data_IF_258474738952
#
_entry.id   IF_258474738952
#
_cell.length_a   1.000
_cell.length_b   1.000
_cell.length_c   1.000
_cell.angle_alpha   90.00
_cell.angle_beta   90.00
_cell.angle_gamma   90.00
#
_symmetry.space_group_name_H-M   'P 1'
#
loop_
_entity.id
_entity.type
_entity.pdbx_description
1 polymer ?
#
# COMPACT_ATOMS: atom_id res chain seq x y z
N UNK A 1 -15.63 -13.90 0.55
CA UNK A 1 -14.92 -14.76 0.83
C UNK A 1 -14.03 -13.61 1.90
N UNK A 2 -13.96 -14.26 3.54
CA UNK A 2 -12.85 -13.59 4.51
C UNK A 2 -11.84 -14.27 4.50
N UNK A 3 -11.46 -15.40 4.39
CA UNK A 3 -10.64 -16.15 4.18
C UNK A 3 -9.65 -16.82 3.14
N UNK A 4 -9.63 -15.83 2.40
CA UNK A 4 -8.86 -16.58 0.64
C UNK A 4 -7.72 -17.36 1.02
N UNK A 5 -6.76 -17.20 1.67
CA UNK A 5 -5.47 -17.95 1.95
C UNK A 5 -6.08 -19.39 2.85
N UNK A 6 -6.79 -19.48 3.21
CA UNK A 6 -7.20 -20.52 4.19
C UNK A 6 -6.50 -22.17 3.46
N UNK A 7 -7.17 -22.33 2.07
CA UNK A 7 -6.66 -23.37 1.57
C UNK A 7 -5.03 -23.44 1.33
N UNK A 8 -4.69 -22.33 1.21
CA UNK A 8 -2.60 -22.78 0.85
C UNK A 8 -1.79 -22.82 2.61
N UNK A 9 -2.89 -21.89 3.38
CA UNK A 9 -2.34 -22.24 4.65
C UNK A 9 -2.72 -24.00 6.00
N UNK A 10 -4.09 -24.11 5.17
CA UNK A 10 -3.92 -25.79 5.13
C UNK A 10 -3.02 -26.61 4.78
N UNK A 11 -2.50 -26.46 3.38
CA UNK A 11 -1.71 -27.17 2.65
C UNK A 11 -0.07 -27.05 3.96
N UNK A 12 0.14 -25.76 4.22
CA UNK A 12 1.09 -25.37 4.43
C UNK A 12 1.48 -26.07 5.77
N UNK A 13 0.15 -26.05 6.92
CA UNK A 13 0.16 -26.22 8.63
C UNK A 13 0.00 -27.55 8.36
N UNK A 14 -0.61 -27.99 7.50
CA UNK A 14 -1.66 -29.52 7.83
C UNK A 14 -2.55 -29.40 9.02
N UNK A 15 -2.19 -30.79 9.84
CA UNK A 15 -2.92 -30.87 11.17
C UNK A 15 -2.96 -29.18 12.29
N UNK A 16 -1.85 -29.18 12.12
CA UNK A 16 -1.83 -27.53 12.51
C UNK A 16 -2.28 -26.59 12.35
N UNK A 17 -3.15 -26.43 11.46
CA UNK A 17 -3.95 -25.60 10.87
C UNK A 17 -4.71 -25.57 11.91
N UNK A 18 -5.63 -26.74 12.72
CA UNK A 18 -6.30 -26.20 13.51
C UNK A 18 -5.97 -25.51 14.94
N UNK A 19 -4.61 -25.61 15.50
CA UNK A 19 -3.95 -24.29 16.01
C UNK A 19 -4.21 -23.51 15.66
N UNK A 20 -4.43 -22.66 14.56
CA UNK A 20 -4.14 -20.75 14.26
C UNK A 20 -5.63 -20.37 14.78
N UNK A 21 -5.41 -19.66 15.49
CA UNK A 21 -6.72 -18.45 15.69
C UNK A 21 -7.33 -18.20 14.82
N UNK A 22 -8.70 -18.16 14.17
CA UNK A 22 -9.36 -17.51 13.16
C UNK A 22 -8.65 -15.69 13.54
N UNK A 23 -8.61 -15.24 14.31
CA UNK A 23 -8.19 -13.95 14.44
C UNK A 23 -6.60 -13.74 13.78
N UNK A 24 -5.89 -14.98 13.55
CA UNK A 24 -4.42 -14.90 13.12
C UNK A 24 -4.70 -15.16 11.65
N UNK A 25 -5.61 -15.92 11.21
CA UNK A 25 -6.13 -16.21 9.51
C UNK A 25 -6.46 -14.88 8.77
N UNK A 26 -7.39 -14.17 9.80
CA UNK A 26 -7.74 -12.62 9.27
C UNK A 26 -7.19 -12.05 9.43
N UNK A 27 -6.29 -11.62 10.27
CA UNK A 27 -4.78 -10.52 9.92
C UNK A 27 -3.92 -11.20 8.65
N UNK A 28 -3.56 -12.50 8.87
CA UNK A 28 -2.87 -12.95 7.64
C UNK A 28 -3.53 -12.91 6.01
N UNK A 29 -4.41 -13.26 5.72
CA UNK A 29 -5.54 -12.75 5.12
C UNK A 29 -5.35 -11.18 4.41
N UNK A 30 -5.56 -10.73 5.17
CA UNK A 30 -5.88 -8.65 5.11
C UNK A 30 -4.50 -8.52 5.02
N UNK A 31 -3.09 -9.42 5.38
CA UNK A 31 -1.93 -8.63 4.75
C UNK A 31 -1.09 -9.04 3.82
N UNK A 32 -1.99 -10.15 3.00
CA UNK A 32 -2.18 -10.65 1.74
C UNK A 32 -2.52 -9.68 0.74
N UNK A 33 -3.71 -9.24 1.08
CA UNK A 33 -4.00 -7.92 0.83
C UNK A 33 -3.58 -6.74 0.19
N UNK A 34 -2.77 -6.41 1.30
CA UNK A 34 -2.27 -5.17 1.71
C UNK A 34 -0.89 -4.97 0.26
N UNK A 35 -0.44 -6.70 0.65
CA UNK A 35 0.95 -6.56 0.16
C UNK A 35 0.56 -6.57 -1.64
N UNK A 36 -0.51 -7.47 -2.23
CA UNK A 36 -1.26 -7.19 -3.32
C UNK A 36 -1.80 -5.80 -4.09
N UNK A 37 -2.21 -4.47 -2.99
CA UNK A 37 -2.13 -3.43 -3.05
C UNK A 37 -1.21 -2.71 -3.06
N UNK A 38 -0.43 -2.33 -2.42
CA UNK A 38 1.06 -2.28 -2.67
C UNK A 38 1.80 -2.36 -3.72
N UNK A 39 1.87 -3.78 -4.62
CA UNK A 39 2.38 -4.19 -5.63
C UNK A 39 1.78 -3.90 -6.83
N UNK A 40 0.03 -3.25 -6.37
CA UNK A 40 -0.31 -2.42 -7.70
C UNK A 40 0.39 -0.97 -7.94
N UNK A 41 0.29 -0.67 -6.67
CA UNK A 41 1.02 1.10 -6.55
C UNK A 41 2.11 0.64 -7.43
N UNK A 42 3.38 0.16 -6.52
CA UNK A 42 4.64 -0.18 -7.24
C UNK A 42 4.78 -0.18 -8.70
N UNK A 43 3.73 -1.15 -9.36
CA UNK A 43 3.97 -0.99 -10.62
C UNK A 43 3.33 0.49 -10.89
N UNK A 44 1.99 0.64 -11.07
CA UNK A 44 1.53 2.18 -11.35
C UNK A 44 2.78 2.91 -11.37
N UNK A 45 3.58 3.14 -10.14
CA UNK A 45 4.65 4.13 -9.79
C UNK A 45 6.05 3.82 -11.05
N UNK A 46 6.20 2.26 -11.22
CA UNK A 46 7.37 2.01 -12.13
C UNK A 46 8.31 1.66 -11.26
N UNK A 47 7.86 1.28 -9.80
CA UNK A 47 8.85 1.13 -8.85
C UNK A 47 9.42 0.10 -8.92
N UNK A 48 10.12 -1.17 -8.87
CA UNK A 48 10.00 -2.49 -8.03
C UNK A 48 10.78 -3.18 -7.00
N UNK A 49 10.85 -2.08 -6.14
CA UNK A 49 11.51 -2.22 -4.77
C UNK A 49 10.99 -0.93 -4.17
N UNK A 50 10.92 -1.45 -2.49
CA UNK A 50 10.28 -0.62 -1.94
C UNK A 50 10.93 0.89 -1.66
N UNK A 51 12.74 1.03 -2.02
CA UNK A 51 13.69 1.27 -1.60
C UNK A 51 13.57 2.77 -2.63
N UNK A 52 12.58 2.53 -3.61
CA UNK A 52 12.74 3.50 -4.75
C UNK A 52 11.00 4.34 -4.10
N UNK A 53 10.19 3.50 -3.12
CA UNK A 53 8.84 3.96 -2.90
C UNK A 53 9.27 5.34 -1.86
N UNK A 54 8.76 6.42 -2.09
CA UNK A 54 8.40 8.07 -1.25
C UNK A 54 7.19 8.41 -1.47
N UNK A 55 7.11 9.20 -0.52
CA UNK A 55 5.80 10.03 -0.24
C UNK A 55 5.37 10.85 -1.42
N UNK A 56 6.07 11.27 -2.58
CA UNK A 56 6.33 11.93 -3.90
C UNK A 56 5.54 10.83 -5.16
N UNK A 57 5.43 9.75 -4.45
CA UNK A 57 4.61 8.65 -5.35
C UNK A 57 2.80 8.75 -4.75
N UNK A 58 2.38 9.23 -3.68
CA UNK A 58 0.99 9.43 -3.75
C UNK A 58 0.59 11.08 -3.51
N UNK A 59 -0.50 11.71 -3.58
CA UNK A 59 -1.22 12.90 -3.55
C UNK A 59 -2.59 12.51 -2.54
N UNK A 60 -2.55 13.41 -2.22
CA UNK A 60 -4.15 14.23 -1.23
C UNK A 60 -4.79 14.65 -2.49
N UNK A 61 -6.62 14.07 -2.68
CA UNK A 61 -7.25 14.48 -3.60
C UNK A 61 -8.43 15.50 -2.86
N UNK A 62 -8.11 15.72 -1.67
CA UNK A 62 -8.76 16.95 -0.90
C UNK A 62 -8.09 17.47 0.05
N UNK A 63 -8.15 18.84 0.18
CA UNK A 63 -7.04 19.38 1.12
C UNK A 63 -7.20 19.02 2.60
N UNK A 64 -8.40 18.86 3.05
CA UNK A 64 -8.55 18.35 4.50
C UNK A 64 -7.65 17.01 4.66
N UNK A 65 -7.53 15.96 3.49
CA UNK A 65 -6.66 15.08 3.70
C UNK A 65 -5.57 15.17 3.34
N UNK A 66 -5.07 15.89 2.84
CA UNK A 66 -3.32 16.60 2.77
C UNK A 66 -2.88 17.22 4.03
N UNK A 67 -3.82 18.11 4.94
CA UNK A 67 -4.05 18.74 6.24
C UNK A 67 -4.03 17.22 7.06
N UNK A 68 -3.95 16.71 7.83
CA UNK A 68 -3.94 15.45 8.20
C UNK A 68 -2.95 14.61 7.75
N UNK A 69 -3.06 14.49 6.82
CA UNK A 69 -2.14 13.03 6.43
C UNK A 69 -0.57 13.48 5.76
N UNK A 70 -0.59 14.78 5.79
CA UNK A 70 1.13 15.52 5.46
C UNK A 70 1.11 15.04 4.01
N UNK A 71 0.36 14.54 3.32
CA UNK A 71 0.49 14.22 1.85
C UNK A 71 0.34 15.30 1.10
N UNK A 72 1.00 16.26 -0.43
CA UNK A 72 1.00 17.35 -0.84
C UNK A 72 -0.85 17.14 -1.73
N UNK A 73 -1.32 18.31 -1.73
CA UNK A 73 -2.33 17.99 -2.07
C UNK A 73 -2.36 18.09 -3.93
N UNK A 74 -3.13 17.54 -4.67
CA UNK A 74 -2.81 16.82 -6.10
C UNK A 74 -2.59 18.11 -6.95
N UNK A 75 -3.11 19.54 -6.31
CA UNK A 75 -2.49 20.99 -7.42
C UNK A 75 -1.03 21.33 -6.98
N UNK A 76 -0.53 20.64 -5.82
CA UNK A 76 0.74 21.29 -5.35
C UNK A 76 1.93 20.59 -5.67
N UNK A 77 1.82 18.98 -6.30
CA UNK A 77 2.98 18.17 -6.21
C UNK A 77 3.71 18.12 -7.20
N UNK A 78 3.84 19.20 -7.93
CA UNK A 78 5.12 19.67 -9.20
C UNK A 78 5.42 21.15 -9.00
N UNK A 79 4.56 21.47 -8.01
CA UNK A 79 4.72 23.23 -7.87
C UNK A 79 6.73 23.24 -7.46
N UNK A 80 7.19 22.84 -6.72
CA UNK A 80 8.57 22.98 -6.53
C UNK A 80 9.80 22.46 -8.60
N UNK A 81 9.05 21.82 -8.69
CA UNK A 81 9.66 21.67 -10.05
C UNK A 81 9.70 22.11 -11.07
N UNK A 82 8.23 23.17 -10.98
CA UNK A 82 7.92 24.07 -11.67
C UNK A 82 8.44 25.38 -11.57
N UNK A 83 8.47 25.78 -10.45
CA UNK A 83 9.74 26.58 -9.96
C UNK A 83 11.09 26.38 -10.57
N UNK A 84 11.80 25.08 -10.26
CA UNK A 84 12.72 24.99 -10.46
C UNK A 84 13.10 25.38 -12.26
N UNK A 85 12.35 25.16 -13.05
CA UNK A 85 11.92 25.05 -14.75
C UNK A 85 11.95 26.86 -14.72
N UNK A 86 11.19 27.15 -14.43
CA UNK A 86 10.96 28.36 -14.73
C UNK A 86 12.07 29.48 -13.85
N UNK A 87 12.61 29.05 -13.49
CA UNK A 87 14.16 30.41 -12.82
C UNK A 87 13.52 31.29 -11.88
N UNK A 88 12.36 30.86 -11.33
CA UNK A 88 10.79 32.09 -10.35
C UNK A 88 11.35 31.56 -9.02
#
# INVERSE_FOLDING_TARGET
EIFITAPELMERFGEDFHKIPAGALGLYTYMKRLEQGLKQLMCGARKFSLKYLSRDDIAALTREASEISGIKYIMECDEEEVERILDC
#
